data_IF_550735859075
#
_entry.id   IF_550735859075
#
_cell.length_a   1.000
_cell.length_b   1.000
_cell.length_c   1.000
_cell.angle_alpha   90.00
_cell.angle_beta   90.00
_cell.angle_gamma   90.00
#
_symmetry.space_group_name_H-M   'P 1'
#
loop_
_entity.id
_entity.type
_entity.pdbx_description
1 polymer ?
#
# COMPACT_ATOMS: atom_id res chain seq x y z
N UNK A 1 20.29 25.17 9.69
CA UNK A 1 19.40 24.87 9.04
C UNK A 1 19.59 23.96 8.15
N UNK A 2 18.77 22.13 7.79
CA UNK A 2 19.10 21.38 6.68
C UNK A 2 17.37 21.77 6.09
N UNK A 3 18.26 22.47 4.53
CA UNK A 3 17.35 22.93 3.24
C UNK A 3 16.51 21.24 2.87
N UNK A 4 15.67 20.96 3.24
CA UNK A 4 15.27 19.36 2.64
C UNK A 4 14.28 19.75 1.40
N UNK A 5 14.50 21.09 0.74
CA UNK A 5 13.52 20.92 0.20
C UNK A 5 13.84 20.47 -1.70
N UNK A 6 13.16 19.10 -1.68
CA UNK A 6 13.52 18.18 -3.22
C UNK A 6 13.34 19.43 -4.40
N UNK A 7 14.34 19.25 -5.18
CA UNK A 7 13.76 20.17 -6.65
C UNK A 7 12.85 19.24 -7.33
N UNK A 8 12.55 19.75 -8.34
CA UNK A 8 11.89 19.03 -9.80
C UNK A 8 12.69 17.76 -10.07
N UNK A 9 14.46 18.84 -9.93
CA UNK A 9 14.97 17.21 -10.71
C UNK A 9 15.36 16.63 -9.77
N UNK A 10 15.58 16.85 -8.42
CA UNK A 10 15.94 15.77 -7.65
C UNK A 10 14.81 14.63 -7.36
N UNK A 11 13.95 14.57 -7.62
CA UNK A 11 12.34 13.96 -7.94
C UNK A 11 12.39 13.55 -9.48
N UNK A 12 13.05 13.90 -10.12
CA UNK A 12 13.09 13.19 -11.37
C UNK A 12 14.09 11.91 -11.63
N UNK A 13 15.18 12.75 -10.98
CA UNK A 13 16.39 11.60 -10.44
C UNK A 13 16.16 10.32 -9.49
N UNK A 14 15.29 10.44 -8.54
CA UNK A 14 14.60 9.73 -7.87
C UNK A 14 14.04 9.04 -8.47
N UNK A 15 12.86 9.46 -9.48
CA UNK A 15 11.80 8.50 -10.37
C UNK A 15 12.83 7.37 -11.38
N UNK A 16 13.75 8.14 -11.84
CA UNK A 16 14.53 6.80 -12.67
C UNK A 16 15.02 5.94 -11.72
N UNK A 17 15.17 6.01 -10.80
CA UNK A 17 16.32 4.77 -10.22
C UNK A 17 15.11 4.34 -9.55
N UNK A 18 13.73 4.66 -8.98
CA UNK A 18 12.57 3.55 -9.06
C UNK A 18 12.39 2.51 -10.12
N UNK A 19 12.53 3.47 -11.90
CA UNK A 19 12.33 2.27 -12.65
C UNK A 19 12.94 1.02 -12.67
N UNK A 20 14.63 1.56 -12.57
CA UNK A 20 15.55 0.86 -12.49
C UNK A 20 15.77 -0.45 -11.60
N UNK A 21 15.14 -0.35 -10.28
CA UNK A 21 15.63 -1.03 -8.98
C UNK A 21 14.17 -1.90 -9.00
N UNK A 22 14.27 -3.04 -9.23
CA UNK A 22 12.97 -4.16 -9.15
C UNK A 22 12.43 -4.17 -7.76
N UNK A 23 11.45 -4.08 -7.24
CA UNK A 23 10.75 -3.80 -6.47
C UNK A 23 10.65 -4.97 -5.53
N UNK A 24 11.66 -5.15 -4.04
CA UNK A 24 11.16 -6.18 -3.35
C UNK A 24 10.30 -6.75 -2.87
N UNK A 25 9.32 -7.69 -3.61
CA UNK A 25 8.47 -8.00 -3.71
C UNK A 25 8.14 -9.21 -3.01
N UNK A 26 7.12 -9.76 -1.69
CA UNK A 26 6.97 -11.13 -1.73
C UNK A 26 6.08 -11.74 -3.01
N UNK A 27 6.78 -13.11 -3.06
CA UNK A 27 6.11 -14.12 -3.71
C UNK A 27 4.08 -14.33 -3.99
N UNK A 28 3.43 -14.33 -4.93
CA UNK A 28 2.24 -14.67 -5.00
C UNK A 28 1.48 -15.32 -3.87
N UNK A 29 2.53 -16.74 -3.96
CA UNK A 29 2.18 -18.15 -3.10
C UNK A 29 2.06 -17.71 -1.85
N UNK A 30 2.77 -16.94 -1.25
CA UNK A 30 3.14 -16.08 -0.19
C UNK A 30 1.97 -15.08 0.38
N UNK A 31 1.64 -14.42 -0.38
CA UNK A 31 0.77 -13.18 -0.49
C UNK A 31 -1.12 -14.46 -0.34
N UNK A 32 -0.96 -15.69 -0.94
CA UNK A 32 -2.56 -15.93 -1.30
C UNK A 32 -2.13 -17.07 0.29
N UNK A 33 -1.09 -16.99 1.21
CA UNK A 33 -1.25 -17.44 2.51
C UNK A 33 -2.27 -16.53 3.73
N UNK A 34 -1.81 -15.33 3.19
CA UNK A 34 -2.35 -14.24 4.38
C UNK A 34 -3.78 -14.49 4.40
N UNK A 35 -4.40 -14.28 5.94
CA UNK A 35 -5.36 -14.33 6.35
C UNK A 35 -6.16 -13.41 5.32
N UNK A 36 -7.60 -13.63 5.12
CA UNK A 36 -8.76 -12.57 4.47
C UNK A 36 -10.03 -13.21 4.80
N UNK A 37 -10.05 -12.06 5.22
CA UNK A 37 -11.88 -12.32 6.14
C UNK A 37 -13.02 -11.03 5.20
N UNK A 38 -14.06 -11.59 5.59
CA UNK A 38 -15.06 -10.85 4.53
C UNK A 38 -15.65 -9.48 5.60
N UNK A 39 -15.77 -8.41 4.90
CA UNK A 39 -15.93 -6.43 5.75
C UNK A 39 -17.05 -7.35 6.30
N UNK A 40 -17.07 -7.27 7.59
CA UNK A 40 -18.85 -7.40 8.95
C UNK A 40 -18.84 -6.02 9.28
N UNK A 41 -19.90 -5.88 10.24
CA UNK A 41 -20.14 -4.66 11.04
C UNK A 41 -18.91 -3.82 11.71
N UNK A 42 -18.33 -5.18 12.28
CA UNK A 42 -17.24 -4.59 12.87
C UNK A 42 -16.25 -3.51 12.04
N UNK A 43 -15.74 -3.53 10.65
CA UNK A 43 -14.88 -3.19 9.61
C UNK A 43 -15.73 -1.85 9.07
N UNK A 44 -16.70 -1.38 8.83
CA UNK A 44 -17.54 -0.31 8.06
C UNK A 44 -17.10 1.04 8.42
N UNK A 45 -17.21 1.44 9.90
CA UNK A 45 -16.20 2.47 10.16
C UNK A 45 -14.90 2.29 9.90
N UNK A 46 -13.92 1.50 9.20
CA UNK A 46 -12.83 1.33 9.21
C UNK A 46 -12.36 2.01 8.01
N UNK A 47 -11.33 2.72 7.38
CA UNK A 47 -11.46 2.91 6.21
C UNK A 47 -9.58 2.51 5.41
N UNK A 48 -9.91 2.16 4.50
CA UNK A 48 -8.30 1.63 3.94
C UNK A 48 -7.76 2.61 3.67
N UNK A 49 -6.04 2.29 4.57
CA UNK A 49 -4.98 3.89 4.59
C UNK A 49 -4.14 4.16 3.22
N UNK A 50 -4.92 3.06 2.19
CA UNK A 50 -4.07 3.39 0.61
C UNK A 50 -4.94 3.95 -0.15
N UNK A 51 -6.38 3.91 -0.01
CA UNK A 51 -6.88 4.36 -1.34
C UNK A 51 -8.17 5.37 -0.32
N UNK A 52 -7.95 5.63 0.73
CA UNK A 52 -8.95 6.22 1.76
C UNK A 52 -10.25 6.32 1.74
N UNK A 53 -10.94 4.98 1.65
CA UNK A 53 -12.09 4.50 1.28
C UNK A 53 -12.20 4.03 2.61
N UNK A 54 -13.77 3.95 2.90
CA UNK A 54 -14.60 3.13 4.07
C UNK A 54 -14.96 1.95 3.34
N UNK A 55 -14.49 0.78 4.05
CA UNK A 55 -15.34 -0.56 3.75
C UNK A 55 -16.42 -0.59 3.31
N UNK A 56 -17.06 -1.40 2.64
CA UNK A 56 -18.30 -1.99 2.21
C UNK A 56 -18.81 -3.42 2.13
N UNK A 57 -19.66 -3.96 2.70
CA UNK A 57 -20.19 -5.39 2.81
C UNK A 57 -19.55 -5.86 1.91
N UNK A 58 -19.63 -7.15 1.64
CA UNK A 58 -19.55 -7.90 0.43
C UNK A 58 -17.58 -7.39 -0.13
N UNK A 59 -17.48 -6.58 0.62
CA UNK A 59 -15.44 -6.41 0.20
C UNK A 59 -14.61 -7.55 1.10
N UNK A 60 -13.25 -7.73 0.75
CA UNK A 60 -12.63 -8.81 1.65
C UNK A 60 -11.72 -7.72 1.65
N UNK A 61 -10.72 -8.15 3.15
CA UNK A 61 -9.52 -7.70 3.49
C UNK A 61 -8.83 -8.64 3.34
N UNK A 62 -7.28 -8.59 3.29
CA UNK A 62 -6.34 -9.37 3.39
C UNK A 62 -5.17 -8.58 4.59
N UNK A 63 -4.92 -9.32 5.72
CA UNK A 63 -4.39 -9.05 7.22
C UNK A 63 -2.97 -9.62 6.42
N UNK A 64 -2.55 -8.44 7.09
CA UNK A 64 -0.57 -8.56 7.00
C UNK A 64 -0.78 -9.18 8.92
N UNK A 65 0.70 -10.48 8.44
CA UNK A 65 1.11 -10.52 10.08
C UNK A 65 1.58 -9.63 11.09
#
# INVERSE_FOLDING_TARGET
MQNRDLSPEDYEMLLRLDERVQRKTINTNVLDTLETIDVNDKHLDDQCTICMEKYQDGQQLKLLP
#
